data_IF_684442164086
#
_entry.id   IF_684442164086
#
_cell.length_a   1.000
_cell.length_b   1.000
_cell.length_c   1.000
_cell.angle_alpha   90.00
_cell.angle_beta   90.00
_cell.angle_gamma   90.00
#
_symmetry.space_group_name_H-M   'P 1'
#
loop_
_entity.id
_entity.type
_entity.pdbx_description
1 polymer ?
#
# COMPACT_ATOMS: atom_id res chain seq x y z
N UNK A 1 -9.49 20.68 27.57
CA UNK A 1 -10.27 19.92 27.60
C UNK A 1 -10.35 18.46 27.70
N UNK A 2 -10.74 17.29 27.85
CA UNK A 2 -10.23 16.33 27.59
C UNK A 2 -10.77 15.93 26.66
N UNK A 3 -9.97 14.69 25.92
CA UNK A 3 -10.73 14.05 24.84
C UNK A 3 -10.49 12.65 24.71
N UNK A 4 -11.56 11.87 25.79
CA UNK A 4 -12.14 10.54 25.65
C UNK A 4 -12.68 10.43 24.29
N UNK A 5 -11.97 9.60 23.40
CA UNK A 5 -12.38 9.28 22.18
C UNK A 5 -12.31 7.73 22.61
N UNK A 6 -13.01 6.77 22.63
CA UNK A 6 -13.70 5.13 22.61
C UNK A 6 -12.36 4.44 21.67
N UNK A 7 -11.54 3.73 22.12
CA UNK A 7 -10.55 2.93 21.90
C UNK A 7 -10.57 2.42 20.52
N UNK A 8 -12.01 2.20 19.40
CA UNK A 8 -12.16 1.19 19.10
C UNK A 8 -12.21 1.95 17.13
N UNK A 9 -12.00 3.81 17.44
CA UNK A 9 -11.88 4.40 16.01
C UNK A 9 -10.95 5.41 16.37
N UNK A 10 -9.79 5.37 16.83
CA UNK A 10 -8.71 6.47 16.94
C UNK A 10 -7.67 5.47 16.10
N UNK A 11 -7.22 4.42 16.14
CA UNK A 11 -5.99 3.52 15.68
C UNK A 11 -5.75 4.23 14.16
N UNK A 12 -6.71 4.42 13.07
CA UNK A 12 -6.82 4.89 11.83
C UNK A 12 -6.51 6.20 11.59
N UNK A 13 -7.30 7.12 12.52
CA UNK A 13 -7.02 8.80 12.85
C UNK A 13 -6.13 8.73 12.94
N UNK A 14 -5.29 8.36 14.22
CA UNK A 14 -3.81 8.46 15.10
C UNK A 14 -2.76 8.41 13.69
N UNK A 15 -3.37 7.58 12.82
CA UNK A 15 -2.37 6.89 11.73
C UNK A 15 -1.42 8.50 10.65
N UNK A 16 -2.85 8.95 9.83
CA UNK A 16 -2.56 10.26 9.53
C UNK A 16 -1.13 11.22 9.34
N UNK A 17 -1.44 11.34 10.67
CA UNK A 17 -0.89 12.60 11.18
C UNK A 17 0.80 11.79 11.09
N UNK A 18 1.21 10.72 11.53
CA UNK A 18 2.04 10.10 11.78
C UNK A 18 2.80 9.99 10.88
N UNK A 19 1.90 9.34 9.73
CA UNK A 19 2.52 9.20 8.47
C UNK A 19 2.88 10.54 7.48
N UNK A 20 2.05 11.73 8.13
CA UNK A 20 2.50 13.18 7.19
C UNK A 20 3.88 13.69 7.82
N UNK A 21 3.85 13.35 9.07
CA UNK A 21 5.44 13.44 9.79
C UNK A 21 6.44 12.84 9.77
N UNK A 22 6.67 11.56 8.80
CA UNK A 22 7.43 10.74 8.60
C UNK A 22 7.82 11.30 7.61
N UNK A 23 6.58 11.29 6.52
CA UNK A 23 6.81 12.08 4.81
C UNK A 23 7.50 13.28 4.78
N UNK A 24 7.59 14.37 5.77
CA UNK A 24 8.29 15.47 5.58
C UNK A 24 9.68 14.87 6.27
N UNK A 25 9.73 13.92 7.27
CA UNK A 25 11.16 13.59 7.21
C UNK A 25 12.25 12.66 6.40
N UNK A 26 11.11 12.00 5.48
CA UNK A 26 11.96 11.43 4.58
C UNK A 26 10.70 11.42 3.27
N UNK A 27 11.31 12.40 2.43
CA UNK A 27 10.10 13.04 1.34
C UNK A 27 10.12 11.81 0.31
N UNK A 28 10.74 10.84 -0.08
CA UNK A 28 10.64 10.23 -1.20
C UNK A 28 10.01 8.15 -0.36
N UNK A 29 9.77 7.97 0.91
CA UNK A 29 9.15 7.12 1.64
C UNK A 29 7.99 6.69 1.57
N UNK A 30 6.69 7.76 0.97
CA UNK A 30 5.26 7.19 0.21
C UNK A 30 5.43 7.94 -0.89
N UNK A 31 5.50 6.89 -2.21
CA UNK A 31 5.14 7.39 -3.17
C UNK A 31 3.89 6.58 -3.11
N UNK A 32 2.71 7.49 -4.17
CA UNK A 32 1.64 6.86 -4.89
C UNK A 32 0.80 6.97 -5.97
N UNK A 33 0.21 5.73 -6.66
CA UNK A 33 0.12 5.32 -7.76
C UNK A 33 -1.73 6.18 -8.03
N UNK A 34 -1.36 6.80 -8.99
CA UNK A 34 -3.10 7.79 -9.39
C UNK A 34 -3.60 6.25 -9.86
N UNK A 35 -5.48 6.34 -9.48
CA UNK A 35 -6.40 5.56 -10.00
C UNK A 35 -7.33 5.96 -9.82
N UNK A 36 -8.40 5.76 -10.60
CA UNK A 36 -9.80 6.18 -10.31
C UNK A 36 -10.30 6.03 -9.03
N UNK A 37 -10.39 4.62 -8.56
CA UNK A 37 -10.89 4.25 -7.05
C UNK A 37 -9.87 2.94 -6.92
N UNK A 38 -10.22 2.41 -5.41
CA UNK A 38 -9.38 1.51 -4.88
C UNK A 38 -9.17 0.12 -5.73
N UNK A 39 -10.40 0.01 -6.11
CA UNK A 39 -10.56 -1.27 -6.75
C UNK A 39 -10.04 -1.23 -8.38
N UNK A 40 -9.93 -0.05 -8.92
CA UNK A 40 -8.81 -0.35 -10.35
C UNK A 40 -7.25 -0.25 -10.37
N UNK A 41 -7.52 0.76 -8.74
CA UNK A 41 -5.28 0.22 -8.09
C UNK A 41 -5.02 -0.99 -7.92
N UNK A 42 -6.39 -1.82 -7.36
CA UNK A 42 -5.72 -2.93 -7.04
C UNK A 42 -5.96 -4.06 -8.27
N UNK A 43 -6.86 -3.93 -9.54
CA UNK A 43 -6.83 -4.78 -10.74
C UNK A 43 -5.96 -4.24 -11.69
N UNK A 44 -4.99 -3.03 -11.65
CA UNK A 44 -4.35 -2.51 -12.29
C UNK A 44 -2.66 -3.03 -11.58
N UNK A 45 -2.58 -3.64 -10.21
CA UNK A 45 -1.73 -3.80 -9.53
C UNK A 45 -0.93 -2.85 -8.85
N UNK A 46 -1.08 -1.84 -8.85
CA UNK A 46 -0.86 -0.30 -8.95
C UNK A 46 0.00 0.38 -9.80
N UNK A 47 -0.06 -0.06 -11.43
CA UNK A 47 0.50 0.69 -12.28
C UNK A 47 -0.32 1.52 -12.88
N UNK A 48 0.41 2.84 -12.59
CA UNK A 48 -0.09 4.36 -12.99
C UNK A 48 0.77 4.65 -13.71
N UNK A 49 0.46 5.68 -15.17
CA UNK A 49 1.53 6.60 -15.69
C UNK A 49 1.46 7.92 -14.76
N UNK A 50 1.11 7.94 -13.02
CA UNK A 50 1.26 9.26 -12.51
C UNK A 50 1.42 9.12 -11.14
N UNK A 51 2.41 9.24 -10.51
CA UNK A 51 2.82 8.69 -8.93
C UNK A 51 2.92 10.42 -8.76
N UNK A 52 3.11 10.64 -7.54
CA UNK A 52 3.13 11.38 -6.31
C UNK A 52 3.70 10.94 -5.18
N UNK A 53 4.57 12.09 -4.43
CA UNK A 53 4.94 11.89 -2.85
C UNK A 53 3.81 12.61 -1.76
N UNK A 54 3.51 11.44 -0.85
CA UNK A 54 3.09 12.15 0.34
C UNK A 54 4.21 12.81 1.33
N UNK A 55 3.63 14.25 1.78
CA UNK A 55 4.42 14.98 2.41
C UNK A 55 5.07 16.27 1.06
N UNK A 56 6.73 16.78 1.77
CA UNK A 56 6.93 18.09 1.20
C UNK A 56 6.77 17.86 -0.71
N UNK A 57 7.18 16.82 -1.46
CA UNK A 57 7.23 16.77 -2.57
C UNK A 57 5.69 16.45 -3.19
N UNK A 58 4.85 17.03 -2.68
CA UNK A 58 3.32 16.41 -3.23
C UNK A 58 3.06 17.72 -4.00
N UNK A 59 3.06 17.51 -5.29
CA UNK A 59 2.85 18.65 -6.33
C UNK A 59 1.71 19.00 -6.47
N UNK A 60 1.52 20.17 -6.25
CA UNK A 60 0.64 21.33 -5.87
C UNK A 60 -0.59 21.51 -6.54
N UNK A 61 -0.42 20.62 -8.05
CA UNK A 61 -1.50 20.47 -9.19
C UNK A 61 -1.89 18.76 -8.85
N UNK A 62 -1.35 18.19 -7.81
CA UNK A 62 -1.96 16.96 -7.74
C UNK A 62 -3.77 17.12 -7.69
N UNK A 63 -4.52 16.42 -8.15
CA UNK A 63 -5.73 16.29 -8.61
C UNK A 63 -5.70 14.70 -8.61
N UNK A 64 -7.33 14.00 -8.20
CA UNK A 64 -7.76 12.59 -8.11
C UNK A 64 -7.27 11.48 -6.52
N UNK A 65 -7.12 10.67 -6.48
CA UNK A 65 -6.88 10.08 -5.94
C UNK A 65 -5.69 9.17 -6.01
N UNK A 66 -4.74 8.65 -4.82
CA UNK A 66 -3.50 8.46 -4.81
C UNK A 66 -3.78 6.83 -3.91
N UNK A 67 -3.00 6.24 -4.08
CA UNK A 67 -3.00 5.01 -3.29
C UNK A 67 -1.45 4.31 -2.98
N UNK A 68 -1.38 3.60 -1.98
CA UNK A 68 0.14 3.51 -1.48
C UNK A 68 -0.69 2.55 -0.13
N UNK A 69 0.85 1.35 -0.41
CA UNK A 69 0.13 0.71 1.51
C UNK A 69 1.51 1.33 2.23
N UNK A 70 1.41 1.13 3.43
CA UNK A 70 2.27 1.63 4.92
C UNK A 70 3.24 0.13 5.35
N UNK A 71 3.68 0.04 6.01
CA UNK A 71 4.38 -0.91 7.47
C UNK A 71 3.47 -0.41 8.15
N UNK A 72 2.75 -1.64 9.00
CA UNK A 72 2.36 -1.58 10.31
C UNK A 72 2.83 -0.83 11.59
N UNK A 73 4.20 -0.31 11.46
CA UNK A 73 4.91 0.24 12.45
C UNK A 73 5.59 1.21 12.14
N UNK A 74 6.40 2.33 12.53
CA UNK A 74 7.26 3.11 12.29
C UNK A 74 8.54 2.80 11.42
N UNK A 75 8.90 3.49 10.19
CA UNK A 75 8.98 3.40 9.01
C UNK A 75 8.17 3.16 8.21
N UNK A 76 7.27 3.60 8.19
CA UNK A 76 5.62 3.42 7.69
C UNK A 76 5.87 3.32 5.91
N UNK A 77 6.72 4.20 5.52
CA UNK A 77 7.18 4.68 3.86
C UNK A 77 7.48 2.85 3.68
N UNK A 78 7.27 2.35 2.47
CA UNK A 78 7.67 1.13 2.12
C UNK A 78 8.77 1.36 0.42
N UNK A 79 8.89 2.70 0.05
CA UNK A 79 9.16 3.71 -1.34
C UNK A 79 8.34 2.47 -2.41
N UNK A 80 9.28 2.34 -3.16
CA UNK A 80 8.36 2.23 -4.68
C UNK A 80 7.51 0.43 -4.69
N UNK A 81 7.94 -0.16 -3.46
CA UNK A 81 7.24 -1.52 -3.24
C UNK A 81 5.53 -0.75 -2.68
N UNK A 82 5.38 0.74 -1.67
CA UNK A 82 4.39 0.87 -1.80
C UNK A 82 3.52 1.42 -2.62
N UNK A 83 3.48 1.72 -3.78
CA UNK A 83 2.77 1.92 -4.68
C UNK A 83 1.77 0.36 -5.27
N UNK A 84 2.56 -0.43 -4.81
CA UNK A 84 1.80 -1.76 -5.21
C UNK A 84 0.37 -2.28 -4.24
N UNK A 85 -0.69 -2.87 -4.51
CA UNK A 85 -1.16 -3.22 -3.41
C UNK A 85 -1.08 -4.46 -2.82
N UNK A 86 -1.53 -4.70 -1.54
CA UNK A 86 -1.04 -5.95 -0.86
C UNK A 86 -2.32 -7.34 -1.72
N UNK A 87 -1.82 -7.91 -2.46
CA UNK A 87 -2.62 -9.13 -3.05
C UNK A 87 -2.53 -9.97 -2.18
N UNK A 88 -3.10 -10.69 -1.25
CA UNK A 88 -3.08 -11.22 -0.35
C UNK A 88 -3.42 -12.70 -1.22
N UNK A 89 -2.89 -13.00 -2.06
CA UNK A 89 -2.75 -14.58 -3.12
C UNK A 89 -3.01 -15.41 -2.35
N UNK A 90 -4.74 -15.20 -2.09
CA UNK A 90 -5.74 -16.90 -1.94
C UNK A 90 -6.04 -16.78 -3.30
N UNK A 91 -4.91 -16.85 -4.47
CA UNK A 91 -5.35 -17.46 -5.79
C UNK A 91 -4.86 -19.22 -5.35
N UNK A 92 -6.32 -19.67 -5.36
CA UNK A 92 -6.23 -21.35 -5.29
C UNK A 92 -4.82 -21.81 -6.27
N UNK A 93 -4.04 -21.86 -6.09
CA UNK A 93 -2.78 -21.94 -6.27
C UNK A 93 -3.08 -23.45 -6.80
N UNK A 94 -3.64 -23.69 -7.65
CA UNK A 94 -4.42 -25.72 -8.21
C UNK A 94 -3.02 -26.08 -8.00
N UNK A 95 -3.22 -27.26 -7.63
CA UNK A 95 -2.06 -28.32 -6.96
C UNK A 95 -1.67 -29.54 -8.28
N UNK A 96 -1.20 -28.61 -9.03
CA UNK A 96 -0.04 -28.59 -10.51
C UNK A 96 1.26 -28.78 -10.78
N UNK A 97 1.50 -28.24 -9.15
CA UNK A 97 3.12 -28.81 -9.10
C UNK A 97 3.42 -30.02 -7.92
N UNK A 98 2.28 -30.59 -7.83
CA UNK A 98 2.13 -31.86 -7.13
C UNK A 98 2.06 -33.05 -8.08
N UNK A 99 1.51 -33.35 -9.22
CA UNK A 99 1.59 -34.22 -10.13
C UNK A 99 3.08 -34.34 -11.01
N UNK A 100 3.33 -32.77 -11.24
CA UNK A 100 4.43 -33.11 -12.03
C UNK A 100 5.75 -33.67 -11.32
N UNK A 101 6.00 -33.02 -10.16
CA UNK A 101 7.11 -33.86 -8.88
C UNK A 101 6.79 -35.08 -8.73
N UNK A 102 5.35 -35.57 -8.59
CA UNK A 102 5.29 -37.16 -8.56
C UNK A 102 5.77 -38.44 -9.41
N UNK A 103 5.15 -37.75 -10.60
CA UNK A 103 5.80 -38.19 -12.13
C UNK A 103 7.07 -38.02 -12.31
N UNK A 104 7.83 -37.21 -11.80
CA UNK A 104 9.33 -37.09 -11.69
C UNK A 104 10.58 -38.20 -11.13
N UNK A 105 9.38 -38.63 -9.65
CA UNK A 105 10.04 -39.42 -8.86
C UNK A 105 9.51 -40.80 -9.09
N UNK A 106 9.32 -41.33 -10.57
CA UNK A 106 8.63 -42.66 -10.93
C UNK A 106 9.47 -43.25 -12.07
N UNK A 107 10.60 -42.35 -12.47
CA UNK A 107 11.94 -43.48 -13.36
C UNK A 107 12.69 -44.03 -12.58
#
# INVERSE_FOLDING_TARGET
MLQAATAYNLCSHDRAWRYYVEAISSPTAFPASAAADYDSWIASAGQSKQSIYLGDLTNTRAQGNFYLTTNSKPDFGKGAEGMKPIINTTSNETNTTSLTKLLLNLR
#
